data_IF_597048128890
#
_entry.id   IF_597048128890
#
_cell.length_a   1.000
_cell.length_b   1.000
_cell.length_c   1.000
_cell.angle_alpha   90.00
_cell.angle_beta   90.00
_cell.angle_gamma   90.00
#
_symmetry.space_group_name_H-M   'P 1'
#
loop_
_entity.id
_entity.type
_entity.pdbx_description
1 polymer ?
#
# COMPACT_ATOMS: atom_id res chain seq x y z
N UNK A 1 5.04 10.95 9.98
CA UNK A 1 5.76 10.03 11.01
C UNK A 1 6.75 10.09 8.89
N UNK A 2 8.00 9.33 9.86
CA UNK A 2 9.01 8.58 9.10
C UNK A 2 8.97 8.15 9.31
N UNK A 3 9.29 6.87 7.76
CA UNK A 3 9.27 5.28 7.65
C UNK A 3 10.77 5.43 7.59
N UNK A 4 11.35 4.25 8.52
CA UNK A 4 13.10 4.62 8.44
C UNK A 4 13.55 3.03 8.53
N UNK A 5 13.97 2.77 7.47
CA UNK A 5 14.91 0.93 7.57
C UNK A 5 16.33 1.15 7.45
N UNK A 6 17.21 0.19 8.57
CA UNK A 6 18.37 0.82 8.42
C UNK A 6 19.01 -0.73 8.76
N UNK A 7 20.56 -1.36 7.67
CA UNK A 7 20.71 -2.17 7.84
C UNK A 7 20.47 -3.77 7.51
N UNK A 8 19.19 -3.58 6.93
CA UNK A 8 17.97 -4.41 7.01
C UNK A 8 18.58 -5.39 5.69
N UNK A 9 18.21 -7.19 6.25
CA UNK A 9 18.95 -7.97 5.58
C UNK A 9 17.67 -8.92 5.46
N UNK A 10 17.88 -9.36 4.27
CA UNK A 10 16.46 -10.36 4.37
C UNK A 10 17.08 -11.68 3.01
N UNK A 11 17.02 -12.77 3.17
CA UNK A 11 17.36 -13.66 1.68
C UNK A 11 16.38 -15.03 2.33
N UNK A 12 16.39 -15.61 0.80
CA UNK A 12 15.07 -16.65 0.54
C UNK A 12 16.39 -17.95 0.49
N UNK A 13 15.75 -18.91 0.67
CA UNK A 13 16.74 -19.89 0.72
C UNK A 13 17.87 -20.34 0.23
N UNK A 14 17.53 -19.47 -1.12
CA UNK A 14 18.12 -19.62 -2.56
C UNK A 14 18.78 -18.53 -3.45
N UNK A 15 18.27 -17.37 -2.79
CA UNK A 15 18.56 -15.91 -3.20
C UNK A 15 18.52 -14.79 -1.93
N UNK A 16 19.89 -14.20 -1.92
CA UNK A 16 19.98 -12.95 -1.25
C UNK A 16 18.75 -12.00 -1.71
N UNK A 17 17.97 -11.24 -0.99
CA UNK A 17 17.45 -10.00 -0.96
C UNK A 17 17.91 -9.16 -1.08
N UNK A 18 18.32 -8.43 0.26
CA UNK A 18 18.38 -7.21 0.91
C UNK A 18 19.76 -7.71 1.70
N UNK A 19 20.78 -6.96 1.40
CA UNK A 19 22.27 -6.91 2.18
C UNK A 19 22.18 -5.76 2.78
N UNK A 20 22.31 -4.85 4.20
CA UNK A 20 22.40 -3.83 4.70
C UNK A 20 21.97 -2.70 4.00
N UNK A 21 20.60 -3.20 3.46
CA UNK A 21 19.76 -2.15 2.44
C UNK A 21 19.05 -0.88 3.98
N UNK A 22 19.31 0.53 3.19
CA UNK A 22 18.81 1.25 3.92
C UNK A 22 17.80 2.28 3.24
N UNK A 23 16.68 2.45 4.11
CA UNK A 23 15.59 3.22 3.19
C UNK A 23 14.91 4.23 3.90
N UNK A 24 14.70 5.11 3.83
CA UNK A 24 13.88 6.58 4.28
C UNK A 24 12.62 7.55 3.63
N UNK A 25 11.77 6.97 4.37
CA UNK A 25 10.43 7.34 3.38
C UNK A 25 9.36 8.58 3.96
N UNK A 26 9.84 9.73 4.11
CA UNK A 26 9.17 11.19 4.61
C UNK A 26 7.41 11.20 4.73
N UNK A 27 7.24 11.75 6.21
CA UNK A 27 5.85 12.07 6.14
C UNK A 27 5.09 12.85 4.76
N UNK A 28 4.02 12.63 4.55
CA UNK A 28 3.49 12.87 3.16
C UNK A 28 4.18 12.94 1.86
N UNK A 29 4.96 12.12 1.86
CA UNK A 29 5.69 11.98 0.70
C UNK A 29 5.46 10.70 0.40
N UNK A 30 5.41 10.48 -1.29
CA UNK A 30 5.35 8.92 -1.88
C UNK A 30 6.28 8.95 -2.83
N UNK A 31 6.88 7.97 -2.40
CA UNK A 31 7.97 7.05 -2.76
C UNK A 31 7.88 6.63 -3.81
N UNK A 32 8.16 6.04 -5.15
CA UNK A 32 8.19 5.01 -6.14
C UNK A 32 9.46 4.20 -5.76
N UNK A 33 9.27 3.04 -5.67
CA UNK A 33 10.25 1.79 -5.50
C UNK A 33 9.90 0.60 -6.81
N UNK A 34 11.23 1.45 -7.29
CA UNK A 34 11.85 0.80 -8.59
C UNK A 34 12.67 -0.46 -8.98
N UNK A 35 12.66 -1.24 -9.71
CA UNK A 35 13.62 -1.95 -9.99
C UNK A 35 13.31 -3.47 -11.16
N UNK A 36 14.19 -4.28 -11.41
CA UNK A 36 13.96 -5.22 -11.78
C UNK A 36 12.43 -6.24 -11.54
N UNK A 37 12.21 -7.19 -12.13
CA UNK A 37 11.09 -8.06 -11.66
C UNK A 37 12.16 -9.23 -10.96
N UNK A 38 11.49 -9.68 -9.80
CA UNK A 38 12.38 -9.85 -8.60
C UNK A 38 13.46 -9.71 -7.83
N UNK A 39 13.60 -8.27 -7.85
CA UNK A 39 14.40 -7.48 -7.15
C UNK A 39 14.37 -7.18 -5.84
N UNK A 40 12.71 -7.86 -5.16
CA UNK A 40 12.45 -7.59 -3.75
C UNK A 40 11.46 -6.60 -3.94
N UNK A 41 11.11 -5.99 -4.67
CA UNK A 41 9.79 -5.07 -4.27
C UNK A 41 8.63 -5.25 -3.77
N UNK A 42 7.92 -6.28 -3.59
CA UNK A 42 7.09 -7.06 -3.00
C UNK A 42 7.38 -7.58 -1.72
N UNK A 43 8.26 -8.05 -1.45
CA UNK A 43 9.19 -8.81 -0.60
C UNK A 43 9.42 -7.20 0.24
N UNK A 44 9.88 -6.32 0.34
CA UNK A 44 9.99 -5.34 0.99
C UNK A 44 8.87 -4.75 1.47
N UNK A 45 8.03 -4.38 0.79
CA UNK A 45 6.19 -4.31 1.78
C UNK A 45 5.87 -5.29 2.16
N UNK A 46 6.46 -6.85 2.34
CA UNK A 46 6.11 -7.38 2.95
C UNK A 46 6.78 -7.61 4.06
N UNK A 47 7.91 -7.28 4.05
CA UNK A 47 8.47 -7.04 5.56
C UNK A 47 8.26 -5.84 6.29
N UNK A 48 7.87 -4.25 5.54
CA UNK A 48 7.36 -3.51 6.94
C UNK A 48 6.10 -3.19 6.95
N UNK A 49 5.09 -4.60 6.23
CA UNK A 49 4.26 -4.97 6.80
C UNK A 49 4.36 -6.25 7.91
N UNK A 50 4.57 -6.81 8.26
CA UNK A 50 5.07 -8.04 8.85
C UNK A 50 4.70 -9.69 8.51
N UNK A 51 4.36 -9.47 7.43
CA UNK A 51 3.88 -10.57 6.87
C UNK A 51 5.50 -11.40 6.26
N UNK A 52 6.51 -10.47 6.53
CA UNK A 52 8.24 -11.56 6.76
C UNK A 52 8.67 -11.14 7.38
N UNK A 53 9.65 -12.10 8.28
CA UNK A 53 10.37 -10.95 9.20
C UNK A 53 11.74 -10.83 8.42
N UNK A 54 12.65 -9.71 8.89
CA UNK A 54 13.93 -9.29 8.45
C UNK A 54 14.75 -10.67 9.11
N UNK A 55 15.77 -11.15 8.69
CA UNK A 55 17.06 -11.61 9.57
C UNK A 55 17.79 -10.57 10.97
N UNK A 56 17.97 -9.18 10.21
CA UNK A 56 19.18 -8.54 11.05
C UNK A 56 18.16 -6.85 10.37
N UNK A 57 18.33 -5.86 11.01
CA UNK A 57 17.97 -4.51 11.06
C UNK A 57 17.41 -4.07 11.75
N UNK A 58 16.82 -2.83 11.09
CA UNK A 58 15.75 -2.20 11.90
C UNK A 58 14.69 -1.89 10.94
N UNK A 59 13.61 -1.94 11.63
CA UNK A 59 12.40 -0.89 10.41
C UNK A 59 11.66 -0.11 11.82
N UNK A 60 11.50 1.35 11.37
CA UNK A 60 10.67 2.03 12.52
C UNK A 60 9.64 3.19 11.52
N UNK A 61 8.79 3.48 12.06
CA UNK A 61 7.79 4.02 11.82
C UNK A 61 7.40 5.48 12.81
N UNK A 62 8.52 6.09 12.84
CA UNK A 62 8.30 7.59 13.78
C UNK A 62 9.32 6.98 15.26
N UNK A 63 8.66 6.88 16.00
CA UNK A 63 9.01 6.63 17.25
C UNK A 63 8.73 5.09 17.36
N UNK A 64 8.05 4.21 16.56
CA UNK A 64 7.23 2.71 17.10
C UNK A 64 8.16 2.18 16.22
N UNK A 65 8.49 0.88 16.89
CA UNK A 65 9.79 -0.08 16.50
C UNK A 65 8.77 -0.77 15.71
N UNK A 66 9.04 -1.27 14.30
CA UNK A 66 8.02 -2.61 13.95
C UNK A 66 9.13 -4.10 13.98
N UNK A 67 10.20 -3.67 13.70
CA UNK A 67 11.34 -4.58 13.95
C UNK A 67 12.49 -4.11 14.51
N UNK A 68 13.35 -4.78 14.69
CA UNK A 68 15.00 -4.58 15.05
C UNK A 68 15.53 -5.88 15.79
N UNK A 69 16.50 -6.53 15.87
CA UNK A 69 17.34 -7.59 16.65
C UNK A 69 16.50 -8.17 17.65
N UNK A 70 16.18 -7.23 18.80
CA UNK A 70 15.47 -7.90 19.95
C UNK A 70 13.89 -7.71 19.88
N UNK A 71 13.45 -6.99 19.25
CA UNK A 71 12.10 -7.10 19.33
C UNK A 71 11.29 -6.77 17.67
N UNK A 72 10.42 -7.68 17.39
CA UNK A 72 8.88 -7.61 16.13
C UNK A 72 7.72 -7.31 16.68
N UNK A 73 7.20 -6.01 16.19
CA UNK A 73 5.84 -5.96 16.04
C UNK A 73 4.89 -6.80 15.61
N UNK A 74 3.68 -7.32 16.22
CA UNK A 74 3.18 -8.22 15.81
C UNK A 74 2.45 -7.76 14.38
N UNK A 75 1.77 -8.43 13.11
CA UNK A 75 1.27 -7.63 12.11
C UNK A 75 -0.11 -6.60 12.60
N UNK A 76 -0.79 -7.42 13.33
CA UNK A 76 -2.10 -6.75 13.84
C UNK A 76 -1.78 -6.15 14.54
N UNK A 77 -0.83 -5.30 14.93
CA UNK A 77 -0.82 -4.14 16.06
C UNK A 77 0.16 -2.93 14.95
N UNK A 78 0.50 -3.61 14.04
CA UNK A 78 1.52 -2.57 13.12
C UNK A 78 0.19 -1.57 12.32
N UNK A 79 -0.35 -0.40 12.32
CA UNK A 79 -1.16 0.06 11.59
C UNK A 79 -1.17 0.30 10.09
N UNK A 80 -0.66 -0.52 9.40
CA UNK A 80 0.18 -0.66 8.10
C UNK A 80 -1.32 -0.46 7.26
N UNK A 81 -1.43 -0.30 5.83
CA UNK A 81 -1.94 0.22 4.12
C UNK A 81 -1.77 -0.86 3.85
N UNK A 82 -1.95 -1.85 3.34
CA UNK A 82 -1.25 -2.53 1.89
C UNK A 82 -2.11 -3.10 1.26
N UNK A 83 -2.16 -2.22 -0.19
CA UNK A 83 -3.20 -2.52 -1.30
C UNK A 83 -2.01 -3.86 -2.33
N UNK A 84 -2.60 -5.01 -2.18
CA UNK A 84 -1.85 -5.99 -2.96
C UNK A 84 -1.90 -6.10 -4.68
N UNK A 85 -1.23 -6.93 -5.41
CA UNK A 85 -1.31 -6.97 -6.67
C UNK A 85 -2.71 -7.72 -6.90
N UNK A 86 -2.76 -8.94 -6.31
CA UNK A 86 -3.87 -9.14 -6.14
C UNK A 86 -5.70 -8.72 -5.80
N UNK A 87 -5.56 -7.77 -5.24
CA UNK A 87 -6.47 -6.82 -4.62
C UNK A 87 -7.05 -7.78 -3.16
N UNK A 88 -6.89 -8.61 -3.10
CA UNK A 88 -6.84 -9.46 -1.76
C UNK A 88 -8.59 -9.14 -1.25
N UNK A 89 -9.55 -9.19 -2.38
CA UNK A 89 -11.03 -9.03 -1.92
C UNK A 89 -11.58 -10.13 -1.28
N UNK A 90 -12.48 -10.01 -0.36
CA UNK A 90 -13.13 -11.03 -0.23
C UNK A 90 -14.51 -11.58 -0.85
N UNK A 91 -14.21 -12.89 -1.61
CA UNK A 91 -15.61 -13.30 -2.45
C UNK A 91 -16.46 -13.16 -1.99
N UNK A 92 -16.76 -13.83 -0.95
CA UNK A 92 -18.67 -13.94 0.03
C UNK A 92 -18.62 -12.62 0.13
N UNK A 93 -17.92 -11.55 0.15
CA UNK A 93 -18.17 -10.19 0.47
C UNK A 93 -18.45 -9.18 -0.89
N UNK A 94 -19.35 -8.46 -0.87
CA UNK A 94 -19.69 -7.36 -1.46
C UNK A 94 -19.01 -6.20 -1.58
N UNK A 95 -19.48 -5.08 -2.41
CA UNK A 95 -17.89 -4.15 -2.36
C UNK A 95 -18.61 -3.10 -0.88
N UNK A 96 -19.55 -2.93 -0.62
CA UNK A 96 -19.69 -2.40 1.19
C UNK A 96 -19.11 -3.08 2.50
N UNK A 97 -19.17 -4.27 2.49
CA UNK A 97 -18.84 -5.12 3.23
C UNK A 97 -17.03 -5.12 3.34
N UNK A 98 -16.68 -5.45 1.77
CA UNK A 98 -15.08 -5.55 1.80
C UNK A 98 -14.22 -4.43 1.93
N UNK A 99 -14.87 -3.38 1.77
CA UNK A 99 -14.65 -1.93 2.35
C UNK A 99 -15.18 -1.67 3.84
N UNK A 100 -15.99 -2.29 4.60
CA UNK A 100 -16.19 -2.19 6.17
C UNK A 100 -15.64 -3.37 6.83
N UNK A 101 -14.95 -4.76 6.18
CA UNK A 101 -14.44 -5.16 6.50
C UNK A 101 -13.33 -5.06 8.15
N UNK A 102 -13.61 -5.76 9.25
CA UNK A 102 -12.65 -5.27 10.56
C UNK A 102 -12.87 -4.16 11.26
N UNK A 103 -13.65 -3.18 10.42
CA UNK A 103 -13.67 -1.75 10.68
C UNK A 103 -15.42 -1.57 10.77
N UNK A 104 -16.08 -1.84 12.21
CA UNK A 104 -17.38 -1.57 12.27
C UNK A 104 -17.54 0.04 12.13
N UNK A 105 -16.59 0.87 12.77
CA UNK A 105 -16.67 2.59 12.91
C UNK A 105 -16.87 2.91 12.09
N UNK A 106 -16.39 2.70 10.83
CA UNK A 106 -16.26 3.42 9.40
C UNK A 106 -17.89 4.11 9.49
N UNK A 107 -17.57 5.31 9.04
CA UNK A 107 -18.89 6.28 9.24
C UNK A 107 -19.36 5.82 7.50
N UNK A 108 -20.60 6.08 7.36
CA UNK A 108 -21.01 5.37 6.25
C UNK A 108 -21.01 6.46 5.44
N UNK A 109 -21.14 8.05 5.49
CA UNK A 109 -20.70 9.14 4.80
C UNK A 109 -19.20 9.21 3.89
N UNK A 110 -18.10 8.40 5.09
CA UNK A 110 -16.61 8.61 4.42
C UNK A 110 -17.07 7.04 3.36
N UNK A 111 -17.63 6.39 3.65
CA UNK A 111 -17.40 4.84 2.46
C UNK A 111 -18.10 5.48 1.11
N UNK A 112 -19.09 6.34 1.51
CA UNK A 112 -20.12 6.85 0.00
C UNK A 112 -19.08 7.89 -0.30
N UNK A 113 -18.45 8.93 0.18
CA UNK A 113 -18.09 9.99 -0.47
C UNK A 113 -16.17 8.87 -1.41
N UNK A 114 -15.72 8.25 -0.84
CA UNK A 114 -14.80 6.88 -1.19
C UNK A 114 -15.15 6.08 -2.80
N UNK A 115 -16.54 6.27 -2.60
CA UNK A 115 -17.17 5.30 -3.44
C UNK A 115 -17.40 6.24 -4.95
N UNK A 116 -17.92 7.52 -4.43
CA UNK A 116 -18.14 8.57 -5.73
C UNK A 116 -16.59 8.59 -6.19
N UNK A 117 -15.65 9.05 -5.57
CA UNK A 117 -14.32 9.78 -5.96
C UNK A 117 -13.58 8.72 -6.79
N UNK A 118 -13.43 7.32 -6.49
CA UNK A 118 -13.14 6.39 -7.15
C UNK A 118 -13.96 5.79 -8.28
N UNK A 119 -15.19 6.35 -8.42
CA UNK A 119 -16.47 6.12 -9.48
C UNK A 119 -17.04 4.55 -9.65
N UNK A 120 -17.14 4.19 -8.09
CA UNK A 120 -17.14 2.83 -8.30
C UNK A 120 -18.59 3.00 -6.51
N UNK A 121 -19.31 4.08 -6.71
CA UNK A 121 -20.66 3.87 -6.21
C UNK A 121 -21.28 3.18 -6.51
N UNK A 122 -22.08 3.18 -8.11
CA UNK A 122 -22.92 2.09 -8.07
C UNK A 122 -22.93 0.49 -7.90
N UNK A 123 -21.48 0.22 -8.22
CA UNK A 123 -20.87 -0.85 -7.63
C UNK A 123 -20.96 -1.55 -5.80
N UNK A 124 -21.82 -0.72 -5.23
CA UNK A 124 -21.99 -0.83 -3.99
C UNK A 124 -22.44 -2.28 -3.24
N UNK A 125 -23.42 -2.80 -3.70
CA UNK A 125 -23.61 -4.02 -3.92
C UNK A 125 -23.61 -5.40 -4.61
N UNK A 126 -22.34 -5.20 -5.24
CA UNK A 126 -22.08 -6.32 -6.16
C UNK A 126 -20.79 -6.90 -5.73
N UNK A 127 -20.45 -8.40 -5.89
CA UNK A 127 -19.22 -9.06 -5.19
C UNK A 127 -18.13 -8.86 -6.32
N UNK A 128 -17.28 -9.35 -5.67
CA UNK A 128 -15.85 -9.22 -6.70
C UNK A 128 -15.98 -10.12 -8.06
N UNK A 129 -16.39 -10.89 -8.17
CA UNK A 129 -16.33 -11.83 -9.16
C UNK A 129 -17.57 -11.09 -10.35
N UNK A 130 -18.32 -10.21 -9.78
CA UNK A 130 -19.10 -9.12 -10.91
C UNK A 130 -19.00 -7.94 -11.20
N UNK A 131 -17.50 -7.30 -11.02
CA UNK A 131 -16.71 -6.33 -11.47
C UNK A 131 -15.46 -6.98 -12.23
N UNK A 132 -15.39 -5.92 -12.68
CA UNK A 132 -13.52 -5.77 -13.49
C UNK A 132 -12.76 -5.41 -12.37
N UNK A 133 -11.55 -5.96 -13.12
CA UNK A 133 -10.06 -5.72 -12.45
C UNK A 133 -9.68 -4.60 -11.89
N UNK A 134 -9.78 -3.83 -13.02
CA UNK A 134 -9.77 -2.23 -12.51
C UNK A 134 -10.92 -1.47 -11.54
N UNK A 135 -12.19 -2.02 -11.17
CA UNK A 135 -13.38 -2.12 -10.52
C UNK A 135 -12.63 -2.68 -9.10
N UNK A 136 -12.31 -3.60 -8.92
CA UNK A 136 -11.85 -4.70 -7.80
C UNK A 136 -10.60 -4.07 -7.17
N UNK A 137 -9.30 -3.36 -8.07
CA UNK A 137 -8.50 -2.45 -7.43
C UNK A 137 -8.90 -1.06 -6.68
N UNK A 138 -9.57 -0.45 -7.32
CA UNK A 138 -10.33 0.87 -6.74
C UNK A 138 -11.04 0.62 -5.45
N UNK A 139 -11.88 -0.86 -5.48
CA UNK A 139 -12.46 -1.39 -3.63
C UNK A 139 -11.38 -1.48 -2.81
N UNK A 140 -10.43 -2.48 -3.49
CA UNK A 140 -8.90 -2.72 -2.51
C UNK A 140 -8.47 -0.94 -1.66
N UNK A 141 -8.33 -0.31 -2.84
CA UNK A 141 -7.71 1.00 -2.58
C UNK A 141 -9.05 1.56 -1.38
N UNK A 142 -9.93 2.08 -2.08
CA UNK A 142 -10.90 2.29 -1.09
C UNK A 142 -11.13 1.88 0.53
N UNK A 143 -10.75 0.45 0.57
CA UNK A 143 -10.62 -0.31 1.62
C UNK A 143 -9.78 0.36 2.90
N UNK A 144 -8.03 -0.19 1.96
CA UNK A 144 -7.07 0.25 2.29
C UNK A 144 -7.08 1.65 3.35
N UNK A 145 -7.56 2.40 2.66
CA UNK A 145 -7.40 4.37 3.26
C UNK A 145 -8.38 4.07 3.98
N UNK A 146 -9.74 3.64 4.27
CA UNK A 146 -11.03 3.75 4.95
C UNK A 146 -10.46 3.18 6.37
N UNK A 147 -9.40 2.42 6.19
CA UNK A 147 -8.63 1.84 7.92
C UNK A 147 -8.21 2.99 8.57
N UNK A 148 -7.42 3.76 7.78
CA UNK A 148 -6.73 5.11 8.15
C UNK A 148 -5.24 4.22 8.49
N UNK A 149 -4.46 3.83 7.94
CA UNK A 149 -3.36 3.37 8.49
C UNK A 149 -2.47 4.36 8.71
N UNK A 150 -1.05 4.31 9.07
CA UNK A 150 -0.35 5.29 9.68
C UNK A 150 0.81 5.32 8.50
N UNK A 151 0.94 4.33 7.54
CA UNK A 151 1.76 4.04 6.58
C UNK A 151 0.99 3.52 5.59
N UNK A 152 1.27 3.93 3.77
CA UNK A 152 0.59 3.31 2.84
C UNK A 152 1.14 2.82 2.41
N UNK A 153 1.30 1.67 1.59
CA UNK A 153 1.93 0.88 0.88
C UNK A 153 0.93 0.45 -0.50
N UNK A 154 1.77 0.04 -1.36
CA UNK A 154 0.70 -0.22 -2.78
C UNK A 154 1.57 -0.86 -4.17
N UNK A 155 1.32 -2.04 -4.08
CA UNK A 155 1.80 -2.81 -4.88
C UNK A 155 1.38 -3.23 -6.48
N UNK A 156 1.54 -2.24 -7.35
CA UNK A 156 1.05 -2.08 -8.45
C UNK A 156 -0.26 -1.40 -8.84
N UNK A 157 -0.75 -0.67 -8.09
CA UNK A 157 -2.08 0.43 -7.66
C UNK A 157 -2.68 0.88 -8.70
N UNK A 158 -1.86 0.42 -10.42
CA UNK A 158 -2.57 1.40 -11.39
C UNK A 158 -2.84 0.35 -12.62
N UNK A 159 -2.21 -0.79 -12.37
CA UNK A 159 -2.39 -1.90 -13.60
C UNK A 159 -3.28 -2.07 -14.39
N UNK A 160 -4.24 -2.13 -13.72
CA UNK A 160 -5.69 -2.57 -14.54
C UNK A 160 -6.76 -0.97 -14.58
N UNK A 161 -6.11 0.18 -14.44
CA UNK A 161 -7.16 1.28 -14.90
C UNK A 161 -6.68 2.26 -16.17
N UNK A 162 -7.85 3.18 -16.87
CA UNK A 162 -7.47 3.38 -17.45
C UNK A 162 -7.24 4.56 -17.58
N UNK A 163 -7.21 5.60 -18.63
CA UNK A 163 -6.35 6.92 -18.03
C UNK A 163 -7.33 7.77 -17.20
N UNK A 164 -8.60 8.12 -17.52
CA UNK A 164 -9.72 8.38 -16.58
C UNK A 164 -9.67 8.43 -15.36
N UNK A 165 -10.17 6.87 -15.22
CA UNK A 165 -10.28 6.83 -13.61
C UNK A 165 -8.67 6.79 -12.76
N UNK A 166 -7.60 6.18 -13.48
CA UNK A 166 -6.16 6.76 -13.37
C UNK A 166 -5.99 8.09 -12.56
N UNK A 167 -6.25 9.20 -12.98
CA UNK A 167 -6.25 10.38 -12.37
C UNK A 167 -7.10 10.79 -10.55
N UNK A 168 -8.30 10.18 -11.06
CA UNK A 168 -9.18 9.78 -9.39
C UNK A 168 -8.60 9.48 -8.55
N UNK A 169 -8.31 8.38 -9.23
CA UNK A 169 -7.60 6.87 -8.13
C UNK A 169 -5.90 7.66 -7.26
N UNK A 170 -5.14 8.42 -8.21
CA UNK A 170 -3.89 9.31 -7.83
C UNK A 170 -4.19 10.61 -6.58
N UNK A 171 -5.21 10.80 -7.16
CA UNK A 171 -5.85 11.97 -6.43
C UNK A 171 -6.48 11.87 -4.97
N UNK A 172 -7.34 10.37 -5.18
CA UNK A 172 -7.66 9.53 -4.45
C UNK A 172 -6.39 9.42 -2.98
N UNK A 173 -5.63 8.82 -3.74
CA UNK A 173 -4.60 7.91 -2.92
C UNK A 173 -3.36 9.62 -2.28
N UNK A 174 -3.18 10.62 -3.02
CA UNK A 174 -2.44 11.39 -3.13
C UNK A 174 -2.81 12.57 -1.14
N UNK A 175 -4.43 13.26 -1.84
CA UNK A 175 -5.41 13.63 -0.81
C UNK A 175 -4.94 12.98 0.38
N UNK A 176 -5.05 11.79 0.67
CA UNK A 176 -5.06 10.69 2.04
C UNK A 176 -3.62 10.94 2.15
N UNK A 177 -2.44 11.15 1.64
CA UNK A 177 -1.30 10.93 2.55
C UNK A 177 -1.15 12.20 2.40
N UNK A 178 -1.08 13.49 1.94
CA UNK A 178 -1.01 14.96 2.23
C UNK A 178 -1.54 14.94 3.15
N UNK A 179 -3.24 14.55 3.69
CA UNK A 179 -3.94 15.41 4.33
C UNK A 179 -3.51 14.46 5.69
N UNK A 180 -3.05 13.53 6.04
CA UNK A 180 -2.84 12.40 7.00
C UNK A 180 -1.53 12.93 7.16
N UNK A 181 -0.44 13.24 6.32
CA UNK A 181 1.02 13.25 7.08
C UNK A 181 1.61 11.52 7.23
N UNK A 182 1.48 10.63 6.09
CA UNK A 182 1.64 9.69 6.67
C UNK A 182 2.83 9.62 5.39
N UNK A 183 3.63 8.08 5.36
CA UNK A 183 4.72 7.76 3.86
C UNK A 183 3.45 6.75 3.30
N UNK A 184 4.15 6.84 2.33
CA UNK A 184 3.24 6.14 0.83
C UNK A 184 4.55 5.41 0.22
N UNK A 185 4.54 4.47 0.07
CA UNK A 185 5.18 3.39 -0.82
C UNK A 185 4.88 2.59 -2.01
N UNK A 186 5.10 3.38 -3.11
CA UNK A 186 4.17 2.47 -4.07
C UNK A 186 5.19 1.59 -5.86
N UNK A 187 5.11 0.51 -5.41
CA UNK A 187 5.64 -0.38 -6.43
C UNK A 187 4.51 0.01 -7.75
N UNK A 188 5.64 0.24 -8.69
CA UNK A 188 5.16 0.03 -10.17
C UNK A 188 6.25 -0.16 -10.98
N UNK A 189 5.38 -0.76 -12.73
CA UNK A 189 6.40 -1.19 -13.37
C UNK A 189 6.30 0.22 -14.25
N UNK A 190 5.40 0.68 -13.91
CA UNK A 190 4.94 1.85 -15.54
C UNK A 190 4.90 3.27 -15.01
N UNK A 191 5.69 4.12 -14.16
CA UNK A 191 5.77 4.64 -13.51
C UNK A 191 5.68 6.20 -14.99
N UNK A 192 6.25 5.94 -16.12
CA UNK A 192 5.93 6.86 -17.52
C UNK A 192 4.33 7.27 -17.44
N UNK A 193 3.83 6.05 -17.19
CA UNK A 193 2.10 6.12 -17.72
C UNK A 193 1.21 6.81 -16.58
N UNK A 194 1.99 6.66 -15.42
CA UNK A 194 1.13 7.47 -14.16
C UNK A 194 1.71 8.70 -13.98
N UNK A 195 2.68 9.00 -14.77
CA UNK A 195 3.34 10.65 -14.66
C UNK A 195 4.30 10.93 -13.31
N UNK A 196 5.17 11.37 -13.82
CA UNK A 196 6.22 12.27 -12.88
C UNK A 196 5.86 12.52 -11.67
N UNK A 197 4.95 13.31 -11.80
CA UNK A 197 4.28 14.52 -10.83
C UNK A 197 3.41 14.00 -9.84
N UNK A 198 3.23 12.33 -9.80
CA UNK A 198 2.52 12.06 -8.77
C UNK A 198 3.65 11.34 -7.67
N UNK A 199 4.92 10.77 -7.89
CA UNK A 199 5.77 10.68 -7.34
C UNK A 199 6.82 11.50 -6.81
N UNK A 200 6.91 11.99 -5.54
CA UNK A 200 7.93 12.81 -4.61
C UNK A 200 9.68 12.19 -5.07
N UNK A 201 9.58 11.25 -4.99
CA UNK A 201 11.02 10.26 -4.92
C UNK A 201 11.38 9.38 -5.89
N UNK A 202 12.25 8.44 -6.13
CA UNK A 202 12.18 7.34 -6.47
C UNK A 202 13.39 6.54 -5.96
N UNK A 203 13.02 5.27 -5.60
CA UNK A 203 13.98 4.83 -5.13
C UNK A 203 14.41 3.44 -6.14
N UNK A 204 15.11 3.34 -6.50
CA UNK A 204 15.76 1.61 -7.36
C UNK A 204 16.52 0.88 -6.36
N UNK A 205 15.76 -0.34 -6.44
CA UNK A 205 15.95 -2.07 -5.56
C UNK A 205 17.16 -2.73 -6.50
N UNK A 206 17.53 -3.24 -6.16
CA UNK A 206 18.46 -4.81 -6.99
C UNK A 206 19.91 -4.19 -7.89
#
# INVERSE_FOLDING_TARGET
>A
MLLKIKDLNFNYPDKEIFSSFDLQAPAGKIIHINGHSGAGKTTLLHLIAGIQSPQTGAITLGEEVFFNNDQELLIEERRVGLVFQDYALFPHLNVINNISFGNKNIIEEKINTALHQLDIHKLKNKYPEEISGGQQQRVAIARTILHQPNILMCDEPFSALDSKVLENTKDFIKSYVIKNQIPCLVVSHNSEAIGNDFFDEEIVIG
#
